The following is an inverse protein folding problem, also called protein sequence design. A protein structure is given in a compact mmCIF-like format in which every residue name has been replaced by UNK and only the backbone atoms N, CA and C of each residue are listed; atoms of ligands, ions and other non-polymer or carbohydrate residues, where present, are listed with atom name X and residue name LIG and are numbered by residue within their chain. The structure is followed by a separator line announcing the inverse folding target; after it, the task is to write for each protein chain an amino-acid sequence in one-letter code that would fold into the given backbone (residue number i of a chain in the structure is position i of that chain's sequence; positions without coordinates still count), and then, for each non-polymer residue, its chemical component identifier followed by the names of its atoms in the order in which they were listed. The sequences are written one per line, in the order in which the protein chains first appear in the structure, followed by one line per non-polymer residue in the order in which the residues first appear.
data_IF_167308341946
#
_entry.id   IF_167308341946
#
_cell.length_a   1.000
_cell.length_b   1.000
_cell.length_c   1.000
_cell.angle_alpha   90.00
_cell.angle_beta   90.00
_cell.angle_gamma   90.00
#
_symmetry.space_group_name_H-M   'P 1'
#
loop_
_entity.id
_entity.type
_entity.pdbx_description
1 polymer ?
#
# COMPACT_ATOMS: atom_id res chain seq x y z
N UNK A 1 21.94 0.88 18.93
CA UNK A 1 20.89 0.81 17.47
C UNK A 1 20.02 1.70 18.40
N UNK A 2 18.83 1.92 17.60
CA UNK A 2 18.08 3.18 18.30
C UNK A 2 17.31 2.77 19.13
N UNK A 3 17.28 1.64 19.58
CA UNK A 3 16.35 1.28 20.97
C UNK A 3 17.67 1.63 22.65
N UNK A 4 18.78 1.70 22.18
CA UNK A 4 19.94 1.46 23.27
C UNK A 4 20.17 2.96 23.38
N UNK A 5 20.04 3.78 22.09
CA UNK A 5 20.02 5.38 22.06
C UNK A 5 19.13 5.92 23.07
N UNK A 6 17.85 5.66 23.19
CA UNK A 6 16.05 5.68 23.58
C UNK A 6 16.79 5.28 24.93
N UNK A 7 17.33 4.38 25.61
CA UNK A 7 17.72 3.97 26.97
C UNK A 7 18.28 4.45 27.67
N UNK A 8 19.94 4.56 26.83
CA UNK A 8 20.73 6.00 27.42
C UNK A 8 19.82 7.77 27.62
N UNK A 9 18.85 7.71 27.28
CA UNK A 9 18.21 9.19 27.17
C UNK A 9 18.67 9.80 26.05
N UNK A 10 19.40 9.61 24.94
CA UNK A 10 19.77 10.56 23.92
C UNK A 10 18.81 11.25 23.37
N UNK A 11 17.51 10.35 22.55
CA UNK A 11 16.40 11.01 22.59
C UNK A 11 15.13 10.72 22.23
N UNK A 12 13.76 10.97 21.81
CA UNK A 12 13.05 9.78 21.60
C UNK A 12 13.21 9.52 20.04
N UNK A 13 12.35 8.30 20.28
CA UNK A 13 12.20 7.30 18.77
C UNK A 13 11.28 6.88 18.14
N UNK A 14 10.70 7.08 16.82
CA UNK A 14 9.65 6.56 16.47
C UNK A 14 9.93 5.60 14.97
N UNK A 15 9.72 4.65 14.97
CA UNK A 15 10.07 3.22 13.86
C UNK A 15 8.52 3.25 13.17
N UNK A 16 8.83 4.36 12.00
CA UNK A 16 7.53 3.48 10.94
C UNK A 16 7.94 2.55 9.92
N UNK A 17 6.56 0.96 10.33
CA UNK A 17 6.93 0.18 9.09
C UNK A 17 5.93 0.85 8.24
N UNK A 18 6.21 0.81 6.83
CA UNK A 18 5.19 0.84 6.03
C UNK A 18 4.66 -0.47 5.30
N UNK A 19 3.30 -0.46 4.79
CA UNK A 19 2.69 -1.62 4.29
C UNK A 19 3.11 -1.27 2.84
N UNK A 20 2.85 -1.66 1.52
CA UNK A 20 3.11 -1.72 0.29
C UNK A 20 2.96 -0.19 -0.10
N UNK A 21 3.27 0.63 -0.60
CA UNK A 21 3.36 2.22 -0.94
C UNK A 21 2.87 2.05 -2.46
N UNK A 22 1.66 2.73 -2.79
CA UNK A 22 1.29 2.90 -4.25
C UNK A 22 0.80 4.63 -3.98
N UNK A 23 0.79 4.90 -5.39
CA UNK A 23 0.36 6.62 -5.67
C UNK A 23 0.64 6.97 -7.28
N UNK A 24 0.61 8.11 -7.03
CA UNK A 24 0.75 8.71 -8.74
C UNK A 24 2.79 9.15 -8.71
N UNK A 25 3.30 7.97 -9.55
CA UNK A 25 4.95 8.29 -9.71
C UNK A 25 5.35 7.52 -11.34
N UNK A 26 6.28 8.69 -11.53
CA UNK A 26 6.39 8.08 -13.24
C UNK A 26 7.44 6.73 -13.07
N UNK A 27 7.93 6.36 -12.08
CA UNK A 27 8.92 5.33 -12.03
C UNK A 27 9.07 4.48 -10.58
N UNK A 28 9.77 3.04 -10.28
CA UNK A 28 9.45 2.21 -9.10
C UNK A 28 8.32 1.81 -8.87
N UNK A 29 6.81 1.42 -9.33
CA UNK A 29 6.33 0.82 -9.24
C UNK A 29 5.95 -0.08 -8.61
N UNK A 30 4.77 -0.17 -7.76
CA UNK A 30 4.35 -1.23 -6.80
C UNK A 30 3.57 -2.19 -8.12
N UNK A 31 2.81 -3.32 -7.08
CA UNK A 31 2.41 -4.20 -8.34
C UNK A 31 0.94 -3.53 -8.31
N UNK A 32 0.35 -3.09 -7.82
CA UNK A 32 -0.70 -1.49 -7.93
C UNK A 32 -0.68 -1.19 -9.03
N UNK A 33 0.10 -0.27 -9.47
CA UNK A 33 0.48 0.92 -10.54
C UNK A 33 0.64 -0.08 -11.62
N UNK A 34 1.67 -1.03 -11.48
CA UNK A 34 1.73 -2.11 -12.82
C UNK A 34 0.68 -2.46 -13.29
N UNK A 35 -0.05 -3.05 -12.54
CA UNK A 35 -1.29 -3.83 -12.93
C UNK A 35 -2.50 -3.30 -13.56
N UNK A 36 -2.94 -1.62 -12.83
CA UNK A 36 -3.73 -0.78 -12.94
C UNK A 36 -3.03 0.06 -14.49
N UNK A 37 -1.60 0.14 -14.71
CA UNK A 37 -1.43 0.84 -16.56
C UNK A 37 -1.36 -0.72 -17.32
N UNK A 38 -1.09 -1.85 -16.90
CA UNK A 38 -1.30 -3.20 -17.57
C UNK A 38 -2.71 -3.39 -18.43
N UNK A 39 -3.25 -3.15 -16.70
CA UNK A 39 -4.88 -3.07 -17.71
C UNK A 39 -5.44 -2.16 -18.50
N UNK A 40 -5.16 -0.74 -18.51
CA UNK A 40 -5.00 -0.02 -19.24
C UNK A 40 -4.67 0.33 -20.68
N UNK A 41 -3.34 -0.46 -21.11
CA UNK A 41 -2.66 -0.83 -21.84
C UNK A 41 -2.56 -1.94 -22.64
N UNK A 42 -2.78 -2.77 -22.27
CA UNK A 42 -2.64 -4.12 -22.79
C UNK A 42 -3.89 -5.44 -22.83
N UNK A 43 -3.70 -5.95 -24.19
CA UNK A 43 -4.75 -6.95 -24.49
C UNK A 43 -4.69 -8.60 -23.00
N UNK A 44 -3.78 -8.29 -22.57
CA UNK A 44 -3.26 -9.28 -21.39
C UNK A 44 -2.63 -8.77 -20.34
N UNK A 45 -2.34 -9.39 -19.52
CA UNK A 45 -2.27 -8.89 -18.24
C UNK A 45 -2.13 -9.90 -17.57
N UNK A 46 -0.39 -10.30 -17.35
CA UNK A 46 0.71 -11.39 -16.60
C UNK A 46 -0.20 -11.00 -15.03
N UNK A 47 -0.20 -12.36 -14.41
CA UNK A 47 0.15 -12.18 -13.02
C UNK A 47 0.55 -13.34 -12.52
N UNK A 48 1.21 -13.35 -11.32
CA UNK A 48 1.94 -14.66 -10.61
C UNK A 48 0.50 -15.31 -9.98
N UNK A 49 -0.37 -14.95 -9.21
CA UNK A 49 -1.52 -15.23 -8.37
C UNK A 49 -2.61 -14.16 -8.29
N UNK A 50 -3.61 -14.20 -8.96
CA UNK A 50 -4.77 -12.81 -8.39
C UNK A 50 -4.95 -13.78 -6.82
N UNK A 51 -4.31 -14.22 -6.10
CA UNK A 51 -5.29 -14.60 -5.20
C UNK A 51 -3.75 -14.16 -3.94
N UNK A 52 -2.93 -13.43 -4.46
CA UNK A 52 -2.05 -12.82 -3.87
C UNK A 52 -2.23 -11.54 -3.48
N UNK A 53 -2.00 -11.28 -1.89
CA UNK A 53 -2.86 -10.43 -1.10
C UNK A 53 -1.61 -9.57 -0.09
N UNK A 54 -1.94 -8.35 -0.37
CA UNK A 54 -1.23 -7.07 0.67
C UNK A 54 -2.47 -6.18 1.49
N UNK A 55 -1.66 -5.32 2.68
CA UNK A 55 -1.91 -4.67 2.63
C UNK A 55 -1.81 -3.17 2.39
N UNK A 56 -1.81 -3.14 1.05
CA UNK A 56 -1.74 -1.29 -0.02
C UNK A 56 -1.72 -0.25 1.12
N UNK A 57 -0.92 0.76 0.71
CA UNK A 57 -1.16 2.09 1.75
C UNK A 57 -0.83 3.00 0.58
N UNK A 58 -2.08 4.00 0.28
CA UNK A 58 -1.28 5.02 -0.54
C UNK A 58 -0.53 6.33 -0.02
N UNK A 59 -0.10 7.13 -1.17
CA UNK A 59 1.20 7.53 -0.24
C UNK A 59 0.55 9.03 -0.01
N UNK A 60 -0.35 9.12 0.04
CA UNK A 60 -1.04 10.63 0.99
C UNK A 60 -1.53 10.14 2.60
N UNK A 61 -1.81 8.90 2.48
CA UNK A 61 -2.28 8.36 4.01
C UNK A 61 -0.66 8.07 4.90
N UNK A 62 0.46 7.61 3.88
CA UNK A 62 1.84 7.45 4.66
C UNK A 62 2.15 9.17 4.95
N UNK A 63 1.97 10.05 4.16
CA UNK A 63 2.58 11.17 4.88
C UNK A 63 1.33 11.60 5.62
N UNK A 64 0.19 11.74 5.60
CA UNK A 64 -0.51 12.04 6.71
C UNK A 64 -0.10 11.06 7.85
N UNK A 65 -0.01 9.50 7.72
CA UNK A 65 0.91 8.93 9.21
C UNK A 65 1.98 9.72 9.55
N UNK A 66 2.96 9.74 8.83
CA UNK A 66 4.31 10.43 9.29
C UNK A 66 4.35 11.58 10.20
N UNK A 67 3.43 12.49 9.51
CA UNK A 67 2.79 13.47 10.18
C UNK A 67 2.32 13.57 11.56
N UNK A 68 1.49 12.77 11.88
CA UNK A 68 0.97 12.57 12.94
C UNK A 68 1.65 11.68 14.11
N UNK A 69 3.11 10.97 13.44
CA UNK A 69 3.99 10.63 14.65
C UNK A 69 5.00 11.55 14.86
N UNK A 70 5.07 13.21 14.32
CA UNK A 70 6.16 13.70 14.55
C UNK A 70 6.66 13.99 16.06
N UNK A 71 5.85 14.91 16.67
CA UNK A 71 5.82 14.88 18.11
C UNK A 71 5.55 13.77 18.96
N UNK A 72 5.50 12.32 18.68
CA UNK A 72 5.88 11.46 19.85
C UNK A 72 7.06 11.02 20.56
N UNK A 73 6.79 11.39 21.91
CA UNK A 73 7.61 11.16 22.78
C UNK A 73 7.67 9.70 23.31
N UNK A 74 8.93 9.49 23.64
CA UNK A 74 9.39 8.13 24.14
C UNK A 74 9.99 6.72 22.68
N UNK A 75 9.41 5.65 23.08
CA UNK A 75 10.18 4.68 21.88
C UNK A 75 8.67 4.04 21.70
N UNK A 76 8.70 4.57 19.77
CA UNK A 76 7.56 3.77 19.68
C UNK A 76 8.44 2.96 18.20
N UNK A 77 7.23 2.20 17.97
CA UNK A 77 7.28 0.89 16.52
C UNK A 77 5.20 1.10 16.21
N UNK A 78 5.37 1.39 15.07
CA UNK A 78 3.95 1.68 14.47
C UNK A 78 4.04 1.19 13.39
N UNK A 79 3.09 0.35 12.80
CA UNK A 79 2.73 0.10 11.33
C UNK A 79 1.76 1.37 10.59
N UNK A 80 2.50 1.75 9.33
CA UNK A 80 1.03 2.63 8.82
C UNK A 80 0.98 1.69 7.53
N UNK A 81 -0.25 1.42 7.04
CA UNK A 81 -0.87 0.58 5.95
C UNK A 81 -2.10 0.49 6.17
N UNK A 82 -2.67 -0.05 4.90
CA UNK A 82 -3.97 -0.06 4.06
C UNK A 82 -4.85 -0.94 6.11
N UNK A 83 -6.04 -0.68 5.61
CA UNK A 83 -6.72 -1.20 7.11
C UNK A 83 -7.18 -2.63 6.19
N UNK A 84 -7.35 -3.32 5.61
CA UNK A 84 -7.55 -4.59 5.08
C UNK A 84 -6.56 -5.08 3.75
N UNK A 85 -6.67 -6.75 3.99
CA UNK A 85 -6.08 -7.34 3.02
C UNK A 85 -6.59 -6.97 1.65
N UNK A 86 -6.11 -6.56 0.57
CA UNK A 86 -6.23 -6.02 -0.84
C UNK A 86 -5.58 -7.42 -1.83
N UNK A 87 -6.70 -8.20 -2.56
CA UNK A 87 -6.09 -8.87 -3.51
C UNK A 87 -5.32 -8.69 -4.78
N UNK A 88 -4.14 -8.85 -5.12
CA UNK A 88 -4.14 -8.35 -7.04
C UNK A 88 -5.25 -8.78 -8.49
N UNK A 89 -5.85 -10.03 -7.69
CA UNK A 89 -7.42 -9.92 -8.48
C UNK A 89 -8.59 -8.89 -8.45
N UNK A 90 -8.04 -8.33 -6.83
CA UNK A 90 -9.35 -7.46 -6.37
C UNK A 90 -8.27 -5.85 -7.41
N UNK A 91 -7.25 -5.63 -7.12
CA UNK A 91 -6.43 -4.67 -7.78
C UNK A 91 -6.86 -4.72 -9.39
N UNK A 92 -6.78 -5.67 -10.19
CA UNK A 92 -7.13 -6.12 -11.68
C UNK A 92 -8.99 -5.61 -11.81
N UNK A 93 -10.22 -6.11 -10.66
CA UNK A 93 -11.19 -5.48 -10.97
C UNK A 93 -11.92 -4.35 -10.80
N UNK A 94 -11.13 -3.88 -9.91
CA UNK A 94 -11.25 -2.25 -9.56
C UNK A 94 -10.36 -1.28 -10.76
N UNK A 95 -9.24 -1.88 -11.21
CA UNK A 95 -8.80 -1.33 -12.63
C UNK A 95 -9.52 -1.38 -13.80
N UNK A 96 -10.22 -2.48 -14.01
CA UNK A 96 -11.13 -2.76 -15.40
C UNK A 96 -12.63 -1.83 -14.89
N UNK A 97 -13.04 -1.77 -13.84
CA UNK A 97 -13.85 -0.59 -13.71
C UNK A 97 -13.64 0.70 -13.84
N UNK A 98 -12.43 1.25 -13.67
CA UNK A 98 -11.86 2.71 -13.66
C UNK A 98 -11.90 3.06 -15.05
N UNK A 99 -11.11 1.96 -15.54
CA UNK A 99 -10.66 2.35 -17.04
C UNK A 99 -11.71 1.77 -18.49
N UNK A 100 -12.53 1.07 -17.79
CA UNK A 100 -13.28 0.49 -19.04
C UNK A 100 -12.79 -0.28 -19.96
N UNK A 101 -11.52 -1.07 -19.71
CA UNK A 101 -11.05 -1.66 -20.29
C UNK A 101 -11.37 -3.68 -19.43
N UNK A 102 -11.20 -4.43 -20.94
CA UNK A 102 -10.88 -5.56 -20.23
C UNK A 102 -10.18 -6.72 -20.95
N UNK A 103 -9.09 -6.41 -20.25
CA UNK A 103 -7.80 -7.59 -20.39
C UNK A 103 -8.35 -9.24 -20.15
N UNK A 104 -7.39 -9.88 -21.15
CA UNK A 104 -7.25 -11.38 -20.58
C UNK A 104 -6.01 -11.49 -19.92
N UNK A 105 -7.19 -11.93 -19.00
CA UNK A 105 -6.15 -12.56 -17.36
C UNK A 105 -5.39 -13.75 -17.12
N UNK A 106 -3.62 -13.28 -17.47
CA UNK A 106 -3.40 -14.81 -17.33
C UNK A 106 -2.41 -15.24 -15.96
N UNK A 107 -2.40 -15.96 -15.04
CA UNK A 107 -2.16 -16.11 -14.17
C UNK A 107 -0.76 -17.10 -14.17
N UNK A 108 0.32 -16.85 -13.78
CA UNK A 108 1.55 -17.81 -13.81
C UNK A 108 1.88 -18.85 -12.96
N UNK A 109 1.23 -18.42 -11.85
CA UNK A 109 1.54 -19.56 -10.81
C UNK A 109 0.57 -19.58 -9.76
N UNK A 110 -0.82 -19.74 -10.04
CA UNK A 110 -2.20 -19.71 -9.44
C UNK A 110 -1.80 -20.12 -8.19
N UNK A 111 -0.93 -21.45 -7.84
CA UNK A 111 -0.85 -22.06 -6.44
C UNK A 111 0.04 -21.11 -5.64
N UNK A 112 1.13 -20.17 -6.43
CA UNK A 112 2.08 -19.47 -5.31
C UNK A 112 0.84 -18.23 -4.69
N UNK A 113 0.22 -18.21 -4.01
CA UNK A 113 -0.22 -17.48 -3.30
C UNK A 113 0.52 -17.11 -2.26
N UNK A 114 0.97 -16.11 -2.02
CA UNK A 114 1.55 -15.33 -0.63
C UNK A 114 0.10 -14.02 -0.22
N UNK A 115 -0.01 -14.17 1.07
CA UNK A 115 -0.62 -12.84 1.95
C UNK A 115 0.05 -12.65 3.12
N UNK A 116 0.11 -11.22 3.08
CA UNK A 116 0.35 -10.76 4.40
C UNK A 116 -0.25 -9.89 4.72
N UNK A 117 -0.85 -9.60 5.85
CA UNK A 117 -2.60 -9.09 6.74
C UNK A 117 -1.37 -9.13 7.78
N UNK A 118 -0.56 -7.50 8.02
CA UNK A 118 -0.47 -6.98 9.47
C UNK A 118 -1.14 -5.95 9.79
N UNK A 119 -1.48 -5.85 10.99
CA UNK A 119 -2.38 -4.87 11.61
C UNK A 119 -2.12 -3.14 12.03
N UNK A 120 -2.43 -2.30 11.35
CA UNK A 120 -2.30 -1.00 11.68
C UNK A 120 -3.16 -0.53 13.17
N UNK A 121 -3.24 -0.99 14.30
CA UNK A 121 -3.73 -0.87 15.49
C UNK A 121 -3.19 0.17 15.92
N UNK A 122 -2.31 0.03 16.46
CA UNK A 122 -1.37 0.67 16.94
C UNK A 122 -1.48 2.50 16.07
N UNK A 123 -1.25 2.21 15.16
CA UNK A 123 -1.12 3.78 14.34
C UNK A 123 -3.27 4.15 14.39
N UNK A 124 -4.00 3.63 15.16
CA UNK A 124 -5.02 3.52 15.30
C UNK A 124 -5.58 4.71 16.91
N UNK A 125 -4.79 3.54 17.62
CA UNK A 125 -4.74 4.37 19.59
C UNK A 125 -3.75 5.03 19.51
N UNK A 126 -2.77 4.86 18.80
CA UNK A 126 -1.33 5.81 19.10
C UNK A 126 -1.34 7.30 18.61
N UNK A 127 -1.76 7.22 17.37
CA UNK A 127 -1.57 8.28 16.35
C UNK A 127 -3.15 9.04 16.33
N UNK A 128 -4.31 8.18 16.71
CA UNK A 128 -5.39 8.76 16.00
C UNK A 128 -5.90 8.74 14.72
N UNK A 129 -5.21 7.86 14.24
CA UNK A 129 -4.21 8.29 12.42
C UNK A 129 -5.55 6.62 11.95
N UNK A 130 -6.06 6.71 10.49
CA UNK A 130 -6.37 5.93 9.79
C UNK A 130 -6.16 6.09 8.37
N UNK A 131 -5.92 5.54 7.62
CA UNK A 131 -5.86 5.67 6.36
C UNK A 131 -7.14 6.53 5.76
N UNK A 132 -7.45 6.91 4.34
CA UNK A 132 -8.32 7.70 3.96
C UNK A 132 -8.66 7.40 2.94
N UNK A 133 -7.65 6.60 2.02
CA UNK A 133 -7.81 5.90 0.70
C UNK A 133 -8.08 4.59 0.06
N UNK A 134 -9.34 4.50 0.19
CA UNK A 134 -9.63 3.27 -0.45
C UNK A 134 -9.18 3.09 -1.39
N UNK A 135 -8.91 1.32 -2.21
CA UNK A 135 -8.46 0.93 -3.40
C UNK A 135 -8.81 1.97 -4.90
N UNK A 136 -10.17 1.88 -4.54
CA UNK A 136 -11.05 3.08 -5.68
C UNK A 136 -10.24 4.46 -6.07
N UNK A 137 -10.50 4.97 -5.07
CA UNK A 137 -9.83 6.57 -4.83
C UNK A 137 -8.62 6.72 -4.87
N UNK A 138 -7.93 5.41 -4.67
CA UNK A 138 -6.24 5.66 -4.78
C UNK A 138 -5.90 5.36 -6.39
N UNK A 139 -6.54 4.18 -6.69
CA UNK A 139 -6.64 4.02 -8.54
C UNK A 139 -7.03 4.61 -9.06
N UNK A 140 -7.86 5.60 -8.88
CA UNK A 140 -8.86 6.77 -9.72
C UNK A 140 -7.27 8.54 -9.42
N UNK A 141 -6.52 8.34 -8.33
CA UNK A 141 -5.29 9.43 -8.84
C UNK A 141 -4.11 9.23 -9.54
N UNK A 142 -3.98 7.56 -9.73
CA UNK A 142 -3.15 7.19 -10.88
C UNK A 142 -3.75 7.60 -12.62
N UNK A 143 -4.37 8.21 -12.79
CA UNK A 143 -5.37 8.64 -13.89
C UNK A 143 -4.21 9.68 -14.27
N UNK A 144 -3.90 10.32 -15.20
CA UNK A 144 -3.08 11.36 -16.13
C UNK A 144 -1.34 11.04 -14.92
N UNK A 145 -1.12 10.18 -14.45
CA UNK A 145 0.28 10.30 -14.19
C UNK A 145 0.85 8.86 -14.13
N UNK A 146 0.18 8.02 -14.88
CA UNK A 146 0.87 7.02 -15.52
C UNK A 146 0.86 6.70 -17.26
N UNK A 147 0.07 7.82 -17.80
CA UNK A 147 0.19 8.20 -19.04
C UNK A 147 1.46 8.90 -19.54
#
# INVERSE_FOLDING_TARGET
NLRQRYQHGFCNVTILRFGIIYGPRKSNWSAVESLFHAVNTRDIVEVGSTKTGRCFIHVSDIVSGIRSAMDLQGFNLINLQGDRLITLGEVIEVSKNITGKNPTIIEKSPENVSIRNISNKRARTVLNWKPEYNLEKGLTSLIGNLI
#
